data_IF_883270917322
#
_entry.id   IF_883270917322
#
_cell.length_a   1.000
_cell.length_b   1.000
_cell.length_c   1.000
_cell.angle_alpha   90.00
_cell.angle_beta   90.00
_cell.angle_gamma   90.00
#
_symmetry.space_group_name_H-M   'P 1'
#
loop_
_entity.id
_entity.type
_entity.pdbx_description
1 polymer ?
#
# COMPACT_ATOMS: atom_id res chain seq x y z
N UNK A 1 38.11 -31.55 56.77
CA UNK A 1 37.40 -33.33 56.82
C UNK A 1 37.27 -33.58 55.24
N UNK A 2 38.99 -34.55 55.21
CA UNK A 2 38.93 -34.97 53.74
C UNK A 2 39.50 -36.74 54.23
N UNK A 3 38.85 -36.71 53.93
CA UNK A 3 39.42 -38.78 54.02
C UNK A 3 40.04 -39.21 52.84
N UNK A 4 41.26 -40.26 53.41
CA UNK A 4 42.15 -40.95 52.03
C UNK A 4 41.00 -42.35 51.52
N UNK A 5 40.94 -41.70 50.55
CA UNK A 5 40.88 -43.09 49.90
C UNK A 5 41.73 -44.29 49.53
N UNK A 6 41.61 -45.16 50.36
CA UNK A 6 42.77 -46.14 50.26
C UNK A 6 42.33 -47.38 49.22
N UNK A 7 43.37 -47.09 47.81
CA UNK A 7 43.37 -48.16 47.01
C UNK A 7 43.67 -49.88 47.27
N UNK A 8 43.36 -50.75 47.03
CA UNK A 8 43.68 -52.12 47.40
C UNK A 8 45.17 -52.07 46.70
N UNK A 9 46.01 -52.74 46.62
CA UNK A 9 47.37 -52.91 46.26
C UNK A 9 46.95 -54.50 45.87
N UNK A 10 46.32 -54.56 44.57
CA UNK A 10 46.63 -55.68 43.51
C UNK A 10 46.63 -55.19 42.57
N UNK A 11 48.07 -55.59 42.04
CA UNK A 11 48.74 -55.46 40.19
C UNK A 11 47.66 -56.55 39.51
N UNK A 12 47.09 -55.70 38.47
CA UNK A 12 46.81 -56.67 37.56
C UNK A 12 47.14 -58.46 37.19
N UNK A 13 47.10 -58.73 36.95
CA UNK A 13 47.36 -60.05 36.77
C UNK A 13 47.19 -59.73 34.62
N UNK A 14 48.36 -60.05 34.63
CA UNK A 14 48.37 -59.90 33.00
C UNK A 14 49.48 -61.77 32.51
N UNK A 15 49.22 -62.54 33.61
CA UNK A 15 48.98 -63.99 32.73
C UNK A 15 48.52 -63.90 31.36
N UNK A 16 49.23 -64.10 30.63
CA UNK A 16 48.68 -64.80 29.03
C UNK A 16 47.41 -65.75 28.85
N UNK A 17 46.19 -65.09 28.62
CA UNK A 17 45.34 -66.03 28.49
C UNK A 17 45.82 -66.97 27.99
N UNK A 18 45.37 -68.43 27.88
CA UNK A 18 45.58 -69.30 27.79
C UNK A 18 45.78 -69.78 26.17
N UNK A 19 44.30 -68.83 25.48
CA UNK A 19 44.58 -68.70 24.09
C UNK A 19 45.25 -68.48 23.11
N UNK A 20 46.51 -67.52 23.98
CA UNK A 20 47.54 -66.87 22.83
C UNK A 20 48.56 -68.09 22.94
N UNK A 21 48.73 -69.45 23.60
CA UNK A 21 49.84 -70.07 23.60
C UNK A 21 49.46 -71.20 22.32
N UNK A 22 50.87 -71.15 21.61
CA UNK A 22 50.67 -72.26 20.19
C UNK A 22 49.99 -73.64 20.50
N UNK A 23 49.11 -73.83 20.10
CA UNK A 23 48.17 -75.36 20.76
C UNK A 23 46.96 -75.00 21.46
N UNK A 24 46.68 -74.17 21.76
CA UNK A 24 45.67 -73.90 23.03
C UNK A 24 44.24 -73.95 22.01
N UNK A 25 43.74 -74.65 22.49
CA UNK A 25 42.24 -74.92 22.01
C UNK A 25 41.38 -73.21 22.29
N UNK A 26 40.70 -72.86 21.00
CA UNK A 26 40.12 -71.48 21.42
C UNK A 26 38.48 -72.35 21.75
N UNK A 27 38.28 -72.02 22.98
CA UNK A 27 36.58 -72.04 23.17
C UNK A 27 35.62 -71.82 22.34
N UNK A 28 35.21 -72.71 21.93
CA UNK A 28 34.10 -72.46 20.95
C UNK A 28 33.36 -71.83 21.11
N UNK A 29 33.45 -70.16 20.35
CA UNK A 29 32.64 -68.85 20.13
C UNK A 29 31.79 -69.31 19.58
N UNK A 30 30.56 -68.90 19.68
CA UNK A 30 28.96 -68.70 19.43
C UNK A 30 29.51 -68.80 18.05
N UNK A 31 29.07 -68.88 16.30
CA UNK A 31 28.99 -68.28 15.79
C UNK A 31 28.91 -66.83 15.34
N UNK A 32 29.60 -66.15 14.81
CA UNK A 32 28.62 -64.64 14.37
C UNK A 32 27.38 -64.63 14.08
N UNK A 33 26.40 -64.41 15.04
CA UNK A 33 24.95 -64.49 13.91
C UNK A 33 24.91 -64.04 12.30
N UNK A 34 24.68 -64.70 11.24
CA UNK A 34 24.52 -64.49 10.26
C UNK A 34 24.24 -63.09 10.07
N UNK A 35 24.69 -62.76 8.54
CA UNK A 35 24.59 -61.63 8.20
C UNK A 35 22.50 -61.39 7.99
N UNK A 36 22.32 -62.26 7.62
CA UNK A 36 21.08 -62.36 7.37
C UNK A 36 19.79 -62.32 9.04
N UNK A 37 20.34 -62.48 10.13
CA UNK A 37 19.98 -62.33 11.22
C UNK A 37 20.27 -61.27 11.76
N UNK A 38 21.38 -60.64 11.69
CA UNK A 38 21.65 -58.83 11.33
C UNK A 38 20.66 -58.27 10.62
N UNK A 39 20.45 -58.59 9.63
CA UNK A 39 19.67 -57.71 8.36
C UNK A 39 17.97 -58.08 9.46
N UNK A 40 17.91 -59.43 9.73
CA UNK A 40 16.40 -58.95 10.42
C UNK A 40 16.70 -58.03 11.71
N UNK A 41 17.65 -57.58 12.67
CA UNK A 41 17.68 -56.89 13.64
C UNK A 41 17.59 -55.71 13.13
N UNK A 42 17.90 -55.08 11.81
CA UNK A 42 17.52 -53.61 11.55
C UNK A 42 16.16 -53.46 11.68
N UNK A 43 15.91 -53.00 12.81
CA UNK A 43 15.07 -52.49 13.19
C UNK A 43 14.39 -51.07 12.82
N UNK A 44 13.50 -51.16 11.77
CA UNK A 44 12.84 -50.12 10.75
C UNK A 44 13.14 -48.75 11.83
N UNK A 45 14.13 -47.19 11.06
CA UNK A 45 14.32 -46.19 11.64
C UNK A 45 13.01 -45.13 11.48
N UNK A 46 11.95 -45.21 12.81
CA UNK A 46 10.73 -44.51 12.31
C UNK A 46 11.15 -43.07 12.32
N UNK A 47 11.28 -42.73 10.97
CA UNK A 47 11.37 -41.37 10.93
C UNK A 47 10.02 -40.43 12.33
N UNK A 48 10.38 -39.22 12.36
CA UNK A 48 10.06 -39.02 13.18
C UNK A 48 8.69 -37.94 12.56
N UNK A 49 7.60 -38.24 12.92
CA UNK A 49 6.38 -37.85 12.60
C UNK A 49 6.49 -36.35 12.02
N UNK A 50 5.83 -36.44 11.19
CA UNK A 50 5.97 -34.79 10.05
C UNK A 50 5.56 -33.98 11.14
N UNK A 51 6.98 -32.84 11.06
CA UNK A 51 6.80 -31.78 12.00
C UNK A 51 5.20 -31.05 11.54
N UNK A 52 4.18 -30.70 12.17
CA UNK A 52 2.92 -30.01 11.89
C UNK A 52 3.65 -28.58 11.63
N UNK A 53 3.24 -28.18 10.26
CA UNK A 53 3.99 -26.71 9.71
C UNK A 53 3.14 -25.83 10.63
N UNK A 54 2.41 -25.64 11.89
CA UNK A 54 1.48 -24.76 12.26
C UNK A 54 1.72 -24.90 13.91
N UNK A 55 1.66 -24.00 14.77
CA UNK A 55 1.47 -22.35 14.09
C UNK A 55 2.50 -21.79 13.64
N UNK A 56 2.32 -20.76 12.22
CA UNK A 56 3.14 -19.70 11.63
C UNK A 56 3.57 -19.24 13.23
N UNK A 57 4.73 -18.97 13.34
CA UNK A 57 5.48 -18.29 14.39
C UNK A 57 4.87 -16.98 14.56
N UNK A 58 4.49 -16.62 15.92
CA UNK A 58 3.28 -15.38 16.14
C UNK A 58 4.01 -14.26 15.64
N UNK A 59 5.48 -14.02 15.54
CA UNK A 59 6.04 -13.43 14.49
C UNK A 59 5.24 -12.91 13.33
N UNK A 60 4.72 -13.87 12.51
CA UNK A 60 3.75 -13.95 11.23
C UNK A 60 2.88 -12.79 11.42
N UNK A 61 2.07 -12.82 12.48
CA UNK A 61 0.95 -12.29 13.38
C UNK A 61 1.56 -10.87 13.18
N UNK A 62 2.55 -10.20 13.45
CA UNK A 62 3.36 -9.41 13.91
C UNK A 62 3.84 -8.62 12.67
N UNK A 63 4.24 -9.23 11.48
CA UNK A 63 4.27 -8.82 10.49
C UNK A 63 3.07 -8.40 9.62
N UNK A 64 2.53 -9.31 9.55
CA UNK A 64 1.19 -8.84 9.32
C UNK A 64 0.10 -7.77 10.02
N UNK A 65 -0.02 -7.77 10.84
CA UNK A 65 -0.52 -6.46 11.40
C UNK A 65 0.72 -5.36 11.06
N UNK A 66 1.55 -5.40 11.05
CA UNK A 66 3.02 -4.23 10.62
C UNK A 66 2.35 -3.84 9.20
N UNK A 67 2.70 -4.38 8.48
CA UNK A 67 1.71 -3.87 6.87
C UNK A 67 0.35 -3.57 6.85
N UNK A 68 -0.77 -3.89 7.71
CA UNK A 68 -1.71 -3.51 7.35
C UNK A 68 -1.84 -2.37 8.04
N UNK A 69 -0.80 -1.90 9.63
CA UNK A 69 -0.91 -0.74 9.80
C UNK A 69 -0.28 0.56 8.83
N UNK A 70 0.67 -0.15 8.05
CA UNK A 70 1.31 0.95 7.14
C UNK A 70 0.27 1.15 5.79
N UNK A 71 -0.28 -0.03 5.58
CA UNK A 71 -1.62 -0.02 4.25
C UNK A 71 -2.44 1.00 5.05
N UNK A 72 -2.64 1.24 6.57
CA UNK A 72 -3.82 2.05 6.62
C UNK A 72 -3.72 3.44 6.80
N UNK A 73 -1.97 4.14 7.17
CA UNK A 73 -1.61 5.12 7.67
C UNK A 73 -1.19 5.44 5.98
N UNK A 74 -0.62 5.07 4.97
CA UNK A 74 -0.72 5.16 4.01
C UNK A 74 -2.32 5.65 3.06
N UNK A 75 -3.28 4.89 3.32
CA UNK A 75 -4.59 5.16 3.04
C UNK A 75 -5.07 6.49 3.40
N UNK A 76 -4.87 6.62 4.89
CA UNK A 76 -5.32 7.63 5.56
C UNK A 76 -4.50 9.09 5.83
N UNK A 77 -3.10 9.03 4.84
CA UNK A 77 -2.26 9.75 4.21
C UNK A 77 -2.61 10.31 3.10
N UNK A 78 -3.23 9.69 1.88
CA UNK A 78 -3.35 10.31 0.59
C UNK A 78 -4.99 10.37 0.83
N UNK A 79 -5.46 9.75 1.43
CA UNK A 79 -7.10 10.79 1.65
C UNK A 79 -6.85 12.16 2.20
N UNK A 80 -6.14 11.97 3.50
CA UNK A 80 -5.91 13.60 3.79
C UNK A 80 -5.47 14.53 3.06
N UNK A 81 -4.61 14.18 2.13
CA UNK A 81 -3.35 15.24 1.20
C UNK A 81 -4.77 15.27 0.04
N UNK A 82 -5.53 14.88 -0.26
CA UNK A 82 -6.49 14.70 -1.40
C UNK A 82 -7.64 15.53 -0.70
N UNK A 83 -8.06 15.43 0.45
CA UNK A 83 -8.95 17.08 1.20
C UNK A 83 -8.31 18.09 1.29
N UNK A 84 -6.70 18.07 1.76
CA UNK A 84 -6.31 19.08 1.79
C UNK A 84 -6.08 20.20 0.76
N UNK A 85 -6.01 19.43 -0.48
CA UNK A 85 -5.75 19.93 -1.93
C UNK A 85 -7.04 20.54 -1.99
N UNK A 86 -8.79 19.72 -2.43
CA UNK A 86 -9.64 19.59 -2.72
C UNK A 86 -10.01 21.48 -1.63
N UNK A 87 -10.02 21.36 -0.30
CA UNK A 87 -10.21 22.53 0.38
C UNK A 87 -8.98 23.61 -0.04
N UNK A 88 -7.83 23.85 -0.15
CA UNK A 88 -7.41 24.54 -0.85
C UNK A 88 -7.63 25.25 -2.07
N UNK A 89 -8.39 24.39 -3.19
CA UNK A 89 -8.77 24.52 -4.53
C UNK A 89 -10.31 25.65 -4.05
N UNK A 90 -10.86 25.29 -3.21
CA UNK A 90 -12.43 25.50 -3.04
C UNK A 90 -12.04 26.85 -2.42
N UNK A 91 -11.16 27.12 -1.22
CA UNK A 91 -10.74 28.43 -0.77
C UNK A 91 -10.18 29.44 -1.87
N UNK A 92 -9.35 29.10 -2.61
CA UNK A 92 -9.06 29.36 -3.55
C UNK A 92 -10.16 30.77 -4.71
N UNK A 93 -11.54 29.41 -5.21
CA UNK A 93 -12.29 29.64 -5.95
C UNK A 93 -13.30 30.65 -5.31
N UNK A 94 -13.52 30.73 -3.74
CA UNK A 94 -13.83 31.41 -3.23
C UNK A 94 -13.69 32.97 -3.12
N UNK A 95 -12.30 32.96 -2.68
CA UNK A 95 -11.46 34.14 -3.10
C UNK A 95 -11.30 34.55 -4.49
N UNK A 96 -11.42 33.79 -5.11
CA UNK A 96 -11.39 34.88 -6.75
C UNK A 96 -13.23 35.38 -7.06
N UNK A 97 -13.68 34.95 -6.99
CA UNK A 97 -15.53 34.92 -6.67
C UNK A 97 -15.67 36.05 -6.14
N UNK A 98 -15.15 36.39 -4.80
CA UNK A 98 -15.32 37.59 -4.02
C UNK A 98 -14.66 38.85 -4.57
N UNK A 99 -13.64 38.67 -4.99
CA UNK A 99 -13.25 39.92 -6.28
C UNK A 99 -13.85 40.49 -6.98
N UNK A 100 -14.02 39.07 -7.66
CA UNK A 100 -14.78 39.17 -9.20
C UNK A 100 -16.11 39.72 -8.63
N UNK A 101 -17.24 39.51 -7.79
CA UNK A 101 -18.26 39.72 -6.90
C UNK A 101 -18.15 41.77 -6.70
N UNK A 102 -16.93 41.84 -5.72
CA UNK A 102 -16.53 43.34 -5.54
C UNK A 102 -16.36 44.34 -6.71
N UNK A 103 -15.81 43.80 -8.02
CA UNK A 103 -15.57 44.67 -9.46
C UNK A 103 -16.52 44.37 -10.00
N UNK A 104 -17.87 43.53 -9.60
CA UNK A 104 -19.30 43.81 -10.16
C UNK A 104 -20.17 44.50 -9.55
N UNK A 105 -19.80 44.67 -8.54
CA UNK A 105 -20.71 46.19 -7.77
C UNK A 105 -20.45 47.40 -7.79
N UNK A 106 -19.26 47.67 -8.34
CA UNK A 106 -18.58 48.83 -9.03
C UNK A 106 -19.82 49.21 -10.55
N UNK A 107 -20.07 48.31 -11.10
CA UNK A 107 -21.21 48.34 -12.54
C UNK A 107 -22.70 47.74 -11.95
N UNK A 108 -22.81 47.47 -10.84
CA UNK A 108 -24.68 47.56 -10.99
C UNK A 108 -24.47 45.47 -9.53
N UNK A 109 -25.61 45.38 -8.85
CA UNK A 109 -26.04 44.75 -7.83
C UNK A 109 -25.82 43.45 -8.65
N UNK A 110 -25.50 42.87 -9.72
CA UNK A 110 -25.54 41.46 -10.44
C UNK A 110 -23.98 40.50 -9.79
N UNK A 111 -24.13 39.36 -9.88
CA UNK A 111 -23.41 38.38 -9.85
C UNK A 111 -22.59 38.71 -11.53
N UNK A 112 -21.06 38.57 -10.83
CA UNK A 112 -20.20 38.71 -11.97
C UNK A 112 -20.48 37.61 -13.08
N UNK A 113 -20.21 38.27 -14.58
CA UNK A 113 -20.70 37.06 -16.15
C UNK A 113 -20.33 36.03 -15.71
N UNK A 114 -21.05 34.91 -16.43
CA UNK A 114 -20.60 33.23 -16.52
C UNK A 114 -19.01 33.44 -16.93
N UNK A 115 -18.64 33.87 -18.02
CA UNK A 115 -17.62 33.87 -18.56
C UNK A 115 -16.18 34.34 -17.34
N UNK A 116 -16.74 34.94 -16.12
CA UNK A 116 -15.74 35.43 -15.44
C UNK A 116 -15.24 34.46 -14.38
N UNK A 117 -16.68 33.94 -13.91
CA UNK A 117 -17.11 32.48 -13.22
C UNK A 117 -16.10 31.81 -14.02
N UNK A 118 -16.50 30.91 -15.15
CA UNK A 118 -15.67 29.70 -16.01
C UNK A 118 -14.17 30.08 -15.87
N UNK A 119 -13.80 30.96 -16.05
CA UNK A 119 -11.93 31.32 -16.14
C UNK A 119 -11.55 31.36 -14.50
N UNK A 120 -12.00 31.72 -13.70
CA UNK A 120 -11.42 31.65 -12.50
C UNK A 120 -12.01 29.75 -12.24
N UNK A 121 -12.49 29.21 -12.07
CA UNK A 121 -13.04 27.83 -12.09
C UNK A 121 -11.86 27.31 -12.82
N UNK A 122 -11.66 27.51 -14.48
CA UNK A 122 -11.03 26.86 -15.11
C UNK A 122 -9.41 26.28 -14.25
N UNK A 123 -8.79 27.67 -13.96
CA UNK A 123 -7.63 27.70 -13.33
C UNK A 123 -7.36 26.93 -12.37
N UNK A 124 -8.61 26.90 -11.10
CA UNK A 124 -8.52 26.43 -9.92
C UNK A 124 -8.90 24.48 -10.04
N UNK A 125 -9.48 24.40 -11.59
CA UNK A 125 -9.57 23.06 -11.43
C UNK A 125 -8.71 22.31 -12.52
N UNK A 126 -8.00 22.54 -13.00
CA UNK A 126 -6.47 22.45 -13.56
C UNK A 126 -5.48 22.44 -12.67
N UNK A 127 -5.42 22.93 -11.42
CA UNK A 127 -4.52 22.83 -10.37
C UNK A 127 -4.88 21.73 -10.03
N UNK A 128 -6.54 21.48 -9.32
CA UNK A 128 -6.77 20.52 -8.47
C UNK A 128 -6.27 19.02 -9.36
N UNK A 129 -7.01 19.10 -10.14
CA UNK A 129 -6.45 17.92 -11.52
C UNK A 129 -4.92 17.49 -11.29
N UNK A 130 -3.97 18.88 -11.37
CA UNK A 130 -2.43 18.14 -11.71
C UNK A 130 -1.85 17.61 -10.72
N UNK A 131 -2.41 18.23 -9.17
CA UNK A 131 -2.22 17.72 -7.97
C UNK A 131 -2.52 16.42 -7.75
N UNK A 132 -3.39 16.21 -8.17
CA UNK A 132 -4.00 14.76 -8.64
C UNK A 132 -3.41 13.41 -9.08
N UNK A 133 -3.44 13.90 -10.28
CA UNK A 133 -3.22 12.89 -11.23
C UNK A 133 -1.94 13.14 -12.01
N UNK A 134 -0.55 13.81 -11.43
CA UNK A 134 0.45 14.67 -12.16
C UNK A 134 0.10 15.21 -12.98
N UNK A 135 1.35 15.64 -13.70
CA UNK A 135 1.75 15.73 -14.88
C UNK A 135 1.02 15.74 -16.18
N UNK A 136 0.50 14.37 -16.03
CA UNK A 136 0.37 14.34 -17.53
C UNK A 136 -1.39 14.57 -17.69
N UNK A 137 -2.24 14.95 -16.72
CA UNK A 137 -2.94 15.75 -17.29
C UNK A 137 -3.02 17.34 -17.33
N UNK A 138 -1.83 17.86 -17.18
CA UNK A 138 -1.68 19.38 -17.66
C UNK A 138 -1.68 19.73 -18.96
N UNK A 139 -1.25 18.41 -20.20
CA UNK A 139 -0.87 18.64 -21.33
C UNK A 139 -2.69 18.35 -21.85
N UNK A 140 -3.69 18.18 -21.50
CA UNK A 140 -4.44 17.96 -21.87
C UNK A 140 -5.26 19.17 -21.98
N UNK A 141 -6.25 19.35 -23.36
CA UNK A 141 -6.58 20.81 -23.59
C UNK A 141 -8.04 20.23 -24.60
N UNK A 142 -8.67 21.61 -24.55
CA UNK A 142 -10.18 21.54 -25.20
C UNK A 142 -10.97 20.05 -25.01
N UNK A 143 -11.13 19.36 -26.18
CA UNK A 143 -12.14 18.19 -25.92
C UNK A 143 -11.47 16.83 -24.45
N UNK A 144 -10.01 16.60 -24.43
CA UNK A 144 -9.52 15.98 -23.72
C UNK A 144 -9.76 16.38 -22.29
N UNK A 145 -9.80 17.90 -22.15
CA UNK A 145 -9.83 18.32 -20.78
C UNK A 145 -11.37 18.00 -20.37
N UNK A 146 -11.98 18.64 -21.34
CA UNK A 146 -13.57 18.70 -20.91
C UNK A 146 -14.44 16.70 -20.37
N UNK A 147 -13.64 15.96 -21.19
CA UNK A 147 -13.33 14.77 -20.94
C UNK A 147 -13.54 14.16 -19.47
N UNK A 148 -12.06 14.97 -18.81
CA UNK A 148 -11.94 14.68 -17.28
C UNK A 148 -13.05 15.53 -16.90
N UNK A 149 -13.67 16.67 -17.15
CA UNK A 149 -14.67 17.55 -15.92
C UNK A 149 -16.02 16.38 -15.92
N UNK A 150 -15.98 15.84 -17.05
CA UNK A 150 -17.47 15.06 -17.37
C UNK A 150 -17.36 14.25 -16.32
N UNK A 151 -16.15 13.33 -16.47
CA UNK A 151 -15.57 11.76 -15.70
C UNK A 151 -15.66 12.32 -14.12
N UNK A 152 -16.56 11.47 -13.33
CA UNK A 152 -16.43 10.74 -11.85
C UNK A 152 -18.31 11.34 -11.69
N UNK A 153 -18.46 10.67 -10.24
CA UNK A 153 -19.31 11.01 -9.54
C UNK A 153 -20.23 12.34 -9.24
N UNK A 154 -19.49 13.26 -10.04
CA UNK A 154 -20.10 14.53 -9.78
C UNK A 154 -19.78 15.53 -10.95
N UNK A 155 -19.82 14.81 -12.01
CA UNK A 155 -19.20 15.56 -13.23
C UNK A 155 -20.53 16.59 -13.53
N UNK A 156 -20.08 17.31 -14.97
CA UNK A 156 -20.52 18.38 -15.68
C UNK A 156 -21.05 18.01 -16.57
N UNK A 157 -22.08 18.63 -16.96
CA UNK A 157 -22.62 18.25 -18.03
C UNK A 157 -21.81 18.83 -19.52
N UNK A 158 -21.91 18.33 -20.70
CA UNK A 158 -21.18 18.50 -21.50
C UNK A 158 -20.84 19.49 -22.36
N UNK A 159 -22.17 20.19 -22.20
CA UNK A 159 -21.84 21.82 -22.61
C UNK A 159 -21.21 22.44 -21.89
N UNK A 160 -21.63 22.27 -20.58
CA UNK A 160 -20.98 23.29 -19.00
C UNK A 160 -19.24 22.63 -19.01
N UNK A 161 -19.11 21.48 -19.69
CA UNK A 161 -17.52 21.15 -19.46
C UNK A 161 -16.60 21.61 -20.64
N UNK A 162 -17.53 21.56 -21.84
CA UNK A 162 -16.74 22.50 -23.21
C UNK A 162 -16.33 23.50 -23.15
N UNK A 163 -17.42 24.40 -22.23
CA UNK A 163 -17.47 25.89 -21.91
C UNK A 163 -16.19 25.73 -20.87
N UNK A 164 -16.25 25.32 -20.08
CA UNK A 164 -14.96 25.67 -18.98
C UNK A 164 -13.81 25.35 -19.80
N UNK A 165 -13.66 24.28 -20.58
CA UNK A 165 -12.73 23.89 -21.30
C UNK A 165 -12.07 25.00 -22.90
N UNK A 166 -12.45 26.41 -23.04
CA UNK A 166 -13.01 26.96 -23.67
C UNK A 166 -12.56 28.51 -22.49
N UNK A 167 -13.14 28.70 -21.74
CA UNK A 167 -13.23 29.61 -21.06
C UNK A 167 -11.91 30.31 -20.98
N UNK A 168 -10.94 30.17 -20.68
CA UNK A 168 -10.16 30.83 -20.18
C UNK A 168 -9.04 31.74 -21.82
N UNK A 169 -9.65 31.08 -22.78
CA UNK A 169 -9.09 31.33 -24.15
C UNK A 169 -9.82 32.42 -24.69
N UNK A 170 -11.18 32.66 -23.95
CA UNK A 170 -12.16 33.65 -24.97
C UNK A 170 -11.63 34.69 -24.39
N UNK A 171 -11.60 36.05 -25.42
CA UNK A 171 -11.85 37.05 -25.02
C UNK A 171 -12.86 37.64 -24.30
N UNK A 172 -12.58 38.95 -23.22
CA UNK A 172 -13.69 39.27 -22.94
C UNK A 172 -15.02 40.01 -23.19
N UNK A 173 -14.50 40.17 -24.56
CA UNK A 173 -15.57 41.16 -25.42
C UNK A 173 -15.96 40.12 -26.63
N UNK A 174 -15.61 38.66 -26.78
CA UNK A 174 -16.38 37.76 -27.57
C UNK A 174 -16.84 36.16 -27.23
N UNK A 175 -16.54 35.90 -25.71
CA UNK A 175 -17.15 35.12 -25.37
C UNK A 175 -18.62 34.39 -25.77
N UNK A 176 -18.80 33.18 -26.23
CA UNK A 176 -20.60 33.10 -26.17
C UNK A 176 -21.21 32.82 -24.94
N UNK A 177 -22.65 33.72 -25.15
CA UNK A 177 -23.54 33.33 -24.32
C UNK A 177 -23.59 31.76 -23.64
N UNK A 178 -23.18 31.29 -22.41
CA UNK A 178 -23.31 30.01 -21.83
C UNK A 178 -24.84 29.46 -21.82
N UNK A 179 -25.45 30.29 -22.13
CA UNK A 179 -26.62 30.25 -21.50
C UNK A 179 -27.12 29.24 -20.34
N UNK A 180 -26.27 29.68 -19.23
CA UNK A 180 -26.24 28.81 -18.15
C UNK A 180 -25.64 30.00 -17.20
N UNK A 181 -27.35 30.04 -16.22
CA UNK A 181 -27.17 30.61 -14.89
C UNK A 181 -25.92 30.92 -14.36
N UNK A 182 -25.72 32.16 -13.55
CA UNK A 182 -23.98 32.38 -12.78
C UNK A 182 -24.12 31.27 -11.97
N UNK A 183 -25.15 31.95 -11.07
CA UNK A 183 -25.26 30.41 -9.76
C UNK A 183 -25.70 29.28 -9.80
N UNK A 184 -26.05 28.73 -11.04
CA UNK A 184 -25.93 27.07 -11.05
C UNK A 184 -25.03 27.07 -11.37
N UNK A 185 -24.00 27.57 -12.50
CA UNK A 185 -22.57 27.34 -12.94
C UNK A 185 -21.78 27.36 -11.39
N UNK A 186 -21.53 28.14 -10.33
CA UNK A 186 -20.94 28.33 -8.81
C UNK A 186 -21.22 26.89 -8.15
N UNK A 187 -22.69 26.60 -8.43
CA UNK A 187 -23.29 25.54 -7.33
C UNK A 187 -22.29 24.19 -8.23
N UNK A 188 -22.51 24.28 -9.42
CA UNK A 188 -21.90 22.55 -10.39
C UNK A 188 -20.10 22.93 -9.90
N UNK A 189 -19.64 24.18 -10.13
CA UNK A 189 -18.19 23.34 -9.49
C UNK A 189 -17.72 23.49 -8.44
N UNK A 190 -18.47 23.98 -7.20
CA UNK A 190 -18.52 23.65 -5.65
C UNK A 190 -18.91 22.08 -5.62
N UNK A 191 -19.58 21.53 -6.18
CA UNK A 191 -20.08 20.26 -6.30
C UNK A 191 -19.12 19.34 -6.56
N UNK A 192 -18.66 19.79 -7.70
CA UNK A 192 -17.66 19.33 -8.46
C UNK A 192 -16.14 19.08 -7.64
N UNK A 193 -16.20 20.22 -7.39
CA UNK A 193 -14.55 20.03 -5.88
C UNK A 193 -14.62 19.14 -5.24
N UNK A 194 -15.99 19.38 -4.22
CA UNK A 194 -16.17 18.59 -2.92
C UNK A 194 -16.19 16.89 -3.23
N UNK A 195 -16.77 16.70 -5.14
CA UNK A 195 -16.66 15.29 -5.24
C UNK A 195 -15.17 14.87 -5.40
N UNK A 196 -14.30 15.63 -5.55
CA UNK A 196 -13.01 15.21 -5.66
C UNK A 196 -11.81 15.70 -4.41
N UNK A 197 -12.90 15.76 -3.24
CA UNK A 197 -11.90 16.03 -1.84
C UNK A 197 -11.94 14.53 -1.06
#
# INVERSE_FOLDING_TARGET
MTSPTTLPPTAPDFSTPDFLTPGGKIPDAPAPPSLEEQLATLRDIHLPPDVPFWPPAPGWYALAGLVLLVGVVLAIREWRWRQTLAYKAMKEFEATLAQAHAHAQEGGDGLPDAQTIAAAASGVLRRLVRAQSGDEATALTGEAWARVLVAGKAGFGVAEAAYLARAPYYPPAAAPDAGIAPKAFVTAVRRWIRARA
#
